data_IF_211366440842
#
_entry.id   IF_211366440842
#
_cell.length_a   1.000
_cell.length_b   1.000
_cell.length_c   1.000
_cell.angle_alpha   90.00
_cell.angle_beta   90.00
_cell.angle_gamma   90.00
#
_symmetry.space_group_name_H-M   'P 1'
#
loop_
_entity.id
_entity.type
_entity.pdbx_description
1 polymer ?
#
# COMPACT_ATOMS: atom_id res chain seq x y z
N UNK A 1 -14.59 -20.60 -10.83
CA UNK A 1 -14.48 -20.10 -9.99
C UNK A 1 -13.16 -20.78 -9.18
N UNK A 2 -12.31 -20.80 -9.72
CA UNK A 2 -10.78 -21.36 -8.40
C UNK A 2 -11.30 -20.93 -7.21
N UNK A 3 -11.25 -21.77 -6.17
CA UNK A 3 -11.35 -20.94 -4.92
C UNK A 3 -9.48 -21.29 -4.25
N UNK A 4 -9.27 -20.36 -3.87
CA UNK A 4 -7.51 -20.89 -3.08
C UNK A 4 -7.19 -22.30 -2.58
N UNK A 5 -8.27 -23.10 -2.28
CA UNK A 5 -8.07 -24.53 -1.96
C UNK A 5 -7.51 -25.44 -2.96
N UNK A 6 -8.26 -25.11 -4.58
CA UNK A 6 -7.97 -25.66 -5.85
C UNK A 6 -6.93 -25.77 -6.78
N UNK A 7 -5.78 -24.10 -6.16
CA UNK A 7 -4.64 -24.23 -6.35
C UNK A 7 -3.48 -25.42 -5.61
N UNK A 8 -2.90 -25.98 -6.92
CA UNK A 8 -1.78 -26.67 -6.11
C UNK A 8 -0.68 -25.35 -5.88
N UNK A 9 -1.06 -25.29 -4.64
CA UNK A 9 0.29 -24.23 -4.02
C UNK A 9 1.62 -24.92 -4.65
N UNK A 10 2.28 -24.51 -5.57
CA UNK A 10 4.04 -24.96 -5.27
C UNK A 10 4.67 -23.29 -4.75
N UNK A 11 5.62 -23.20 -3.67
CA UNK A 11 6.04 -22.10 -3.70
C UNK A 11 7.15 -21.75 -4.33
N UNK A 12 7.50 -22.47 -5.05
CA UNK A 12 8.56 -22.72 -6.15
C UNK A 12 7.76 -21.71 -7.18
N UNK A 13 6.91 -21.57 -7.61
CA UNK A 13 6.19 -21.14 -8.66
C UNK A 13 5.41 -20.02 -8.63
N UNK A 14 5.30 -19.75 -6.83
CA UNK A 14 4.57 -18.03 -6.88
C UNK A 14 5.27 -17.76 -7.22
N UNK A 15 5.00 -16.54 -8.55
CA UNK A 15 5.19 -14.87 -8.33
C UNK A 15 4.89 -14.22 -7.26
N UNK A 16 6.01 -13.68 -6.83
CA UNK A 16 6.10 -12.73 -5.92
C UNK A 16 5.58 -11.16 -6.10
N UNK A 17 4.43 -10.95 -5.66
CA UNK A 17 4.04 -9.41 -6.15
C UNK A 17 4.65 -8.65 -5.35
N UNK A 18 4.37 -7.38 -5.74
CA UNK A 18 5.07 -6.15 -5.20
C UNK A 18 3.64 -6.04 -4.18
N UNK A 19 3.96 -5.02 -3.31
CA UNK A 19 2.39 -4.91 -2.56
C UNK A 19 3.33 -3.90 -1.33
N UNK A 20 2.39 -2.82 -0.93
CA UNK A 20 2.90 -1.89 0.30
C UNK A 20 1.32 -1.91 1.25
N UNK A 21 1.79 -1.89 2.12
CA UNK A 21 0.85 -1.95 3.40
C UNK A 21 0.94 -0.53 4.07
N UNK A 22 0.03 0.12 4.58
CA UNK A 22 0.21 1.59 5.40
C UNK A 22 -0.19 1.16 7.04
N UNK A 23 -0.31 1.21 7.66
CA UNK A 23 -0.74 1.94 9.45
C UNK A 23 -0.95 3.22 9.56
N UNK A 24 -2.31 3.52 9.70
CA UNK A 24 -2.66 4.57 10.03
C UNK A 24 -2.61 4.85 11.98
N UNK A 25 -1.86 5.70 12.43
CA UNK A 25 -1.40 6.08 13.67
C UNK A 25 -2.18 7.06 14.27
N UNK A 26 -2.60 7.55 15.27
CA UNK A 26 -3.07 8.80 15.90
C UNK A 26 -2.68 8.07 17.35
N UNK A 27 -1.63 9.00 18.39
CA UNK A 27 -1.31 9.34 19.28
C UNK A 27 -1.86 9.98 20.38
N UNK A 28 -3.13 10.66 20.33
CA UNK A 28 -4.03 11.25 20.67
C UNK A 28 -5.20 11.07 21.50
N UNK A 29 -5.21 10.47 22.44
CA UNK A 29 -4.40 10.77 23.88
C UNK A 29 -3.37 9.37 23.86
N UNK A 30 -3.93 8.47 23.32
CA UNK A 30 -3.73 7.36 23.42
C UNK A 30 -2.83 6.77 22.25
N UNK A 31 -1.82 5.70 21.58
CA UNK A 31 -1.50 5.16 20.66
C UNK A 31 -2.60 4.33 20.05
N UNK A 32 -2.91 4.60 19.18
CA UNK A 32 -3.86 3.68 18.54
C UNK A 32 -3.75 4.05 16.93
N UNK A 33 -4.07 2.57 15.96
CA UNK A 33 -3.56 1.73 14.85
C UNK A 33 -5.56 1.70 14.56
N UNK A 34 -5.53 2.19 13.18
CA UNK A 34 -6.59 2.03 12.06
C UNK A 34 -6.43 0.95 11.09
N UNK A 35 -7.71 -0.37 11.65
CA UNK A 35 -7.35 -1.14 10.74
C UNK A 35 -9.05 -1.59 10.54
N UNK A 36 -9.16 -2.42 9.75
CA UNK A 36 -10.24 -2.66 8.82
C UNK A 36 -10.66 -4.29 8.77
N UNK A 37 -11.75 -4.31 8.78
CA UNK A 37 -12.30 -6.22 9.16
C UNK A 37 -12.73 -6.33 7.92
N UNK A 38 -11.63 -7.56 7.36
CA UNK A 38 -12.07 -7.69 5.62
C UNK A 38 -13.88 -8.53 6.05
N UNK A 39 -14.43 -8.47 4.85
CA UNK A 39 -15.65 -9.04 4.89
C UNK A 39 -15.38 -10.61 4.66
N UNK A 40 -16.09 -11.23 5.62
CA UNK A 40 -16.20 -12.77 6.03
C UNK A 40 -16.01 -13.47 4.49
N UNK A 41 -17.11 -13.04 3.55
CA UNK A 41 -16.62 -13.60 1.94
C UNK A 41 -15.70 -13.70 0.90
N UNK A 42 -15.06 -12.64 1.63
CA UNK A 42 -13.32 -12.49 0.64
C UNK A 42 -12.77 -14.04 1.05
N UNK A 43 -12.51 -14.59 -0.22
CA UNK A 43 -11.45 -15.64 -0.31
C UNK A 43 -10.15 -15.98 0.60
N UNK A 44 -9.27 -14.72 0.75
CA UNK A 44 -8.54 -14.54 1.28
C UNK A 44 -8.68 -13.69 2.69
N UNK A 45 -8.11 -14.58 3.90
CA UNK A 45 -8.24 -13.72 5.14
C UNK A 45 -9.25 -13.02 5.30
N UNK A 46 -10.76 -13.63 5.06
CA UNK A 46 -11.78 -12.78 5.56
C UNK A 46 -12.53 -13.31 6.66
N UNK A 47 -12.95 -11.94 7.15
CA UNK A 47 -13.02 -11.96 8.41
C UNK A 47 -11.88 -11.36 9.46
N UNK A 48 -10.74 -11.24 8.93
CA UNK A 48 -9.72 -10.84 9.18
C UNK A 48 -9.60 -9.53 9.46
N UNK A 49 -8.83 -9.07 10.54
CA UNK A 49 -8.74 -7.23 10.88
C UNK A 49 -7.27 -7.73 10.40
N UNK A 50 -7.35 -6.14 9.35
CA UNK A 50 -6.08 -5.88 8.33
C UNK A 50 -5.76 -4.24 7.97
N UNK A 51 -4.55 -4.02 8.02
CA UNK A 51 -4.30 -2.61 7.83
C UNK A 51 -4.47 -2.68 6.11
N UNK A 52 -4.93 -0.61 5.73
CA UNK A 52 -5.07 -0.84 4.27
C UNK A 52 -3.79 -0.84 3.50
N UNK A 53 -4.51 -1.74 2.21
CA UNK A 53 -3.06 -1.68 1.42
C UNK A 53 -2.75 -2.78 0.28
N UNK A 54 -2.60 -2.90 -0.62
CA UNK A 54 -2.33 -3.77 -1.81
C UNK A 54 -1.34 -4.11 -2.58
N UNK A 55 -1.48 -4.51 -3.73
CA UNK A 55 -0.26 -4.86 -4.69
C UNK A 55 0.02 -2.93 -5.71
N UNK A 56 1.25 -3.28 -5.75
CA UNK A 56 1.78 -2.04 -6.75
C UNK A 56 1.55 -2.30 -8.46
N UNK A 57 0.35 -1.18 -8.58
CA UNK A 57 0.18 -1.40 -9.66
C UNK A 57 0.76 -0.60 -10.75
N UNK A 58 1.59 -0.69 -12.10
CA UNK A 58 1.61 0.18 -12.95
C UNK A 58 1.73 1.89 -13.12
N UNK A 59 0.17 1.92 -12.39
CA UNK A 59 0.13 3.51 -12.44
C UNK A 59 0.83 3.89 -10.88
N UNK A 60 1.12 3.16 -10.29
CA UNK A 60 1.98 3.71 -9.59
C UNK A 60 3.27 4.10 -9.26
N UNK A 61 3.93 3.83 -10.63
CA UNK A 61 5.18 4.33 -11.27
C UNK A 61 5.12 5.43 -11.46
N UNK A 62 6.45 6.43 -10.72
CA UNK A 62 6.40 7.67 -11.53
C UNK A 62 6.42 8.20 -12.34
N UNK A 63 7.45 7.40 -13.22
CA UNK A 63 6.90 7.69 -14.83
C UNK A 63 5.56 7.81 -15.48
N UNK A 64 4.47 7.49 -14.85
CA UNK A 64 3.18 7.73 -15.55
C UNK A 64 2.49 9.01 -14.26
N UNK A 65 2.98 9.18 -13.32
CA UNK A 65 2.30 10.27 -11.96
C UNK A 65 3.30 11.80 -12.36
N UNK A 66 4.23 11.81 -13.06
CA UNK A 66 5.20 13.21 -12.94
C UNK A 66 4.95 13.61 -11.51
N UNK A 67 5.32 15.04 -11.56
CA UNK A 67 5.70 15.67 -10.18
C UNK A 67 4.66 15.91 -9.77
N UNK A 68 4.19 14.46 -8.91
CA UNK A 68 3.03 14.50 -7.43
C UNK A 68 3.70 14.27 -6.81
N UNK A 69 5.06 13.51 -6.79
CA UNK A 69 5.27 13.63 -5.31
C UNK A 69 6.49 14.60 -4.99
N UNK A 70 6.50 14.58 -3.43
CA UNK A 70 6.95 15.40 -2.86
C UNK A 70 7.87 15.10 -1.97
N UNK A 71 8.94 15.72 -1.43
CA UNK A 71 9.77 15.29 0.13
C UNK A 71 10.92 14.05 -0.22
N UNK A 72 10.09 12.94 -1.14
CA UNK A 72 11.81 11.75 -1.28
C UNK A 72 11.59 11.53 -2.68
N UNK A 73 12.69 11.09 -3.50
CA UNK A 73 13.11 10.31 -4.15
C UNK A 73 12.86 9.08 -4.47
N UNK A 74 12.66 8.52 -5.94
CA UNK A 74 13.16 7.68 -5.97
C UNK A 74 14.40 6.66 -5.55
N UNK A 75 15.12 7.41 -5.86
CA UNK A 75 16.60 6.70 -4.93
C UNK A 75 16.32 7.12 -3.45
N UNK A 76 16.01 8.14 -2.64
CA UNK A 76 15.68 8.27 -1.75
C UNK A 76 14.91 6.56 -1.16
N UNK A 77 13.74 6.31 -1.45
CA UNK A 77 13.16 5.38 -1.23
C UNK A 77 13.20 3.93 -1.62
N UNK A 78 13.85 3.73 -2.84
CA UNK A 78 14.55 2.92 -3.04
C UNK A 78 16.00 2.07 -2.39
N UNK A 79 16.84 3.62 -1.95
CA UNK A 79 17.90 3.32 -0.81
C UNK A 79 17.25 2.58 0.20
N UNK A 80 16.20 3.26 0.57
CA UNK A 80 15.93 2.71 2.34
C UNK A 80 15.34 1.41 2.23
N UNK A 81 14.60 1.16 1.10
CA UNK A 81 14.00 -0.34 0.90
C UNK A 81 14.89 -0.98 0.65
N UNK A 82 16.44 -1.39 -0.06
CA UNK A 82 17.28 -1.49 -0.47
C UNK A 82 17.17 -2.13 -1.68
N UNK A 83 16.32 -1.49 -2.45
CA UNK A 83 16.45 -2.62 -4.04
C UNK A 83 16.93 -0.90 -4.75
N UNK A 84 17.24 -1.99 -5.97
CA UNK A 84 17.86 -0.76 -7.02
C UNK A 84 17.49 0.44 -7.71
N UNK A 85 15.76 0.34 -7.55
CA UNK A 85 15.07 1.15 -8.30
C UNK A 85 13.35 1.34 -8.04
N UNK A 86 12.74 1.90 -8.40
CA UNK A 86 10.47 1.71 -7.69
C UNK A 86 11.11 2.16 -6.54
N UNK A 87 11.63 2.25 -5.21
CA UNK A 87 11.12 2.10 -4.23
C UNK A 87 9.95 3.52 -3.88
N UNK A 88 9.84 4.27 -4.77
CA UNK A 88 8.60 5.57 -4.46
C UNK A 88 7.53 5.13 -4.85
N UNK A 89 7.07 4.01 -5.98
CA UNK A 89 6.28 3.30 -6.36
C UNK A 89 5.13 2.79 -5.18
N UNK A 90 5.88 1.73 -4.51
CA UNK A 90 5.72 1.51 -2.89
C UNK A 90 4.94 2.66 -1.93
N UNK A 91 5.23 3.95 -1.90
CA UNK A 91 4.77 4.71 -1.06
C UNK A 91 4.06 5.30 -1.65
N UNK A 92 3.53 5.63 -3.00
CA UNK A 92 2.57 5.69 -3.83
C UNK A 92 0.97 4.66 -3.77
N UNK A 93 1.50 3.29 -3.59
CA UNK A 93 0.48 2.91 -3.50
C UNK A 93 -0.22 2.23 -2.32
N UNK A 94 0.62 2.83 -1.11
CA UNK A 94 0.66 2.78 0.20
C UNK A 94 -0.48 4.18 0.11
N UNK A 95 -0.27 5.23 -0.05
CA UNK A 95 -1.01 6.63 -0.52
C UNK A 95 -2.36 6.25 -1.09
N UNK A 96 -2.23 5.51 -2.50
CA UNK A 96 -3.68 5.22 -3.05
C UNK A 96 -4.45 3.94 -2.84
N UNK A 97 -4.19 3.07 -2.00
CA UNK A 97 -4.71 1.93 -1.00
C UNK A 97 -5.57 2.36 0.07
N UNK A 98 -4.79 3.44 0.67
CA UNK A 98 -5.39 4.47 1.79
C UNK A 98 -6.55 5.01 1.58
N UNK A 99 -6.48 6.14 0.54
CA UNK A 99 -7.41 6.31 0.29
C UNK A 99 -8.89 5.45 -0.61
N UNK A 100 -8.47 4.70 -1.12
CA UNK A 100 -9.49 3.31 -1.57
C UNK A 100 -10.09 2.81 -0.63
N UNK A 101 -9.12 2.58 0.27
CA UNK A 101 -9.93 1.04 0.87
C UNK A 101 -10.51 2.18 2.47
N UNK A 102 -9.75 3.04 2.66
CA UNK A 102 -10.21 3.62 4.41
C UNK A 102 -10.87 5.29 4.11
N UNK A 103 -10.84 5.99 2.72
CA UNK A 103 -11.14 6.78 2.38
C UNK A 103 -10.33 8.36 3.15
N UNK A 104 -8.83 7.61 3.61
CA UNK A 104 -7.95 8.58 4.10
C UNK A 104 -7.14 9.16 2.98
N UNK A 105 -6.60 10.39 2.38
CA UNK A 105 -6.37 11.09 1.31
C UNK A 105 -4.98 11.96 2.61
N UNK A 106 -3.89 11.17 2.26
CA UNK A 106 -1.79 11.73 2.65
C UNK A 106 -1.80 12.30 1.85
N UNK A 107 -2.22 13.35 1.14
CA UNK A 107 -1.85 14.48 0.10
C UNK A 107 -1.95 15.82 0.66
N UNK A 108 -1.50 16.73 0.26
CA UNK A 108 -2.14 17.91 0.41
C UNK A 108 -2.08 19.18 -1.42
N UNK A 109 -2.38 19.68 -1.10
CA UNK A 109 -2.20 20.74 -2.04
C UNK A 109 -0.49 21.35 -2.23
N UNK A 110 -0.40 21.80 -3.78
CA UNK A 110 1.43 22.53 -3.83
C UNK A 110 1.03 23.94 -2.87
N UNK A 111 2.03 24.06 -2.00
CA UNK A 111 2.46 25.00 -0.91
C UNK A 111 1.32 24.77 0.24
N UNK A 112 0.95 23.91 0.33
CA UNK A 112 0.58 23.37 1.91
C UNK A 112 1.50 22.55 2.54
N UNK A 113 1.30 22.77 3.86
CA UNK A 113 2.61 22.20 4.60
C UNK A 113 1.43 21.42 5.45
N UNK A 114 0.45 20.88 5.48
CA UNK A 114 -0.55 20.17 6.29
C UNK A 114 -1.32 19.04 5.40
N UNK A 115 -1.28 17.98 6.08
CA UNK A 115 -2.15 17.07 5.75
C UNK A 115 -3.87 17.12 6.44
#
# INVERSE_FOLDING_TARGET
>A
MTTYDDVDYDPEVVNIRPAATVMLVDDRPDLQVFMMERNAATVFAGGMWVFPGGAVEHEDHPELLGDITMGRTDADTSKLMAIPSGGIAYYVTAIREAFEEAGVLLAHAPGEDQL
#
